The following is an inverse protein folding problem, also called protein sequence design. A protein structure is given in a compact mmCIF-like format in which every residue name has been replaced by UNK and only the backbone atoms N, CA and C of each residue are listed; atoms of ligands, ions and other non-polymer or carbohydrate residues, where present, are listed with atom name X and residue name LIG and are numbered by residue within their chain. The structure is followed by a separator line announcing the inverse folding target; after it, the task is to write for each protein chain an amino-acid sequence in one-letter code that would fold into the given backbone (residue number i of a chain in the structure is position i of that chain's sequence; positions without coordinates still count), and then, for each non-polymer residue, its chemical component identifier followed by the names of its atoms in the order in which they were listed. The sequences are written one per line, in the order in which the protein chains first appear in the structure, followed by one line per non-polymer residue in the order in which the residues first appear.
data_IF_968759392287
#
_entry.id   IF_968759392287
#
_cell.length_a   1.000
_cell.length_b   1.000
_cell.length_c   1.000
_cell.angle_alpha   90.00
_cell.angle_beta   90.00
_cell.angle_gamma   90.00
#
_symmetry.space_group_name_H-M   'P 1'
#
loop_
_entity.id
_entity.type
_entity.pdbx_description
1 polymer ?
#
# COMPACT_ATOMS: atom_id res chain seq x y z
N UNK A 1 -5.71 11.67 13.10
CA UNK A 1 -5.79 12.75 12.90
C UNK A 1 -3.84 12.17 11.57
N UNK A 2 -2.79 11.72 12.23
CA UNK A 2 -1.81 11.92 11.78
C UNK A 2 -1.84 11.33 10.24
N UNK A 3 -2.48 10.35 9.79
CA UNK A 3 -2.95 9.20 9.00
C UNK A 3 -3.39 10.43 7.93
N UNK A 4 -4.15 10.73 7.98
CA UNK A 4 -5.05 12.04 7.68
C UNK A 4 -4.39 13.16 6.60
N UNK A 5 -2.94 13.49 7.79
CA UNK A 5 -2.34 14.72 7.39
C UNK A 5 -1.75 14.13 6.65
N UNK A 6 -1.02 12.91 6.20
CA UNK A 6 -0.10 12.37 5.78
C UNK A 6 -0.34 11.61 4.75
N UNK A 7 -1.26 10.95 4.11
CA UNK A 7 -1.98 10.34 3.05
C UNK A 7 -3.08 11.08 2.96
N UNK A 8 -4.02 12.08 3.38
CA UNK A 8 -5.45 12.72 2.71
C UNK A 8 -5.93 11.52 2.73
N UNK A 9 -6.30 10.40 3.71
CA UNK A 9 -7.17 9.69 3.66
C UNK A 9 -8.03 9.98 5.29
N UNK A 10 -9.46 9.14 4.51
CA UNK A 10 -10.22 9.41 5.94
C UNK A 10 -10.84 8.13 6.41
N UNK A 11 -10.96 7.54 7.60
CA UNK A 11 -10.99 6.23 8.57
C UNK A 11 -11.77 5.32 7.21
N UNK A 12 -11.27 4.17 7.29
CA UNK A 12 -12.55 2.77 6.41
C UNK A 12 -12.26 2.83 4.80
N UNK A 13 -10.88 4.46 4.00
CA UNK A 13 -10.71 4.41 3.28
C UNK A 13 -8.87 4.06 2.37
N UNK A 14 -8.54 3.45 4.52
CA UNK A 14 -7.46 2.94 3.85
C UNK A 14 -6.73 2.22 2.41
N UNK A 15 -5.57 2.90 2.19
CA UNK A 15 -5.22 2.80 0.35
C UNK A 15 -4.00 3.07 0.82
N UNK A 16 -2.90 1.86 -0.26
CA UNK A 16 -1.75 2.35 -1.09
C UNK A 16 -1.89 3.46 -1.52
N UNK A 17 -2.68 3.69 -2.23
CA UNK A 17 -2.43 5.14 -3.49
C UNK A 17 -2.37 6.41 -2.28
N UNK A 18 -2.68 6.42 -0.91
CA UNK A 18 -3.00 7.20 -0.53
C UNK A 18 -0.98 7.99 -0.13
N UNK A 19 -0.26 6.87 -0.15
CA UNK A 19 0.84 7.30 -0.35
C UNK A 19 1.52 8.36 -1.16
N UNK A 20 0.73 8.65 -2.15
CA UNK A 20 0.83 9.27 -3.67
C UNK A 20 0.71 10.72 -2.89
N UNK A 21 0.10 11.00 -1.75
CA UNK A 21 -0.13 12.60 -0.94
C UNK A 21 1.00 12.98 -0.09
N UNK A 22 1.79 11.89 0.18
CA UNK A 22 2.92 11.87 1.25
C UNK A 22 4.15 12.68 0.57
N UNK A 23 3.99 13.76 0.62
CA UNK A 23 4.65 15.03 0.01
C UNK A 23 6.44 14.64 0.90
N UNK A 24 6.43 14.29 1.67
CA UNK A 24 7.33 14.34 2.61
C UNK A 24 8.43 13.17 2.51
N UNK A 25 7.52 12.04 1.85
CA UNK A 25 7.94 10.45 1.56
C UNK A 25 8.72 9.99 2.66
N UNK A 26 8.22 10.64 4.37
CA UNK A 26 8.53 9.64 5.32
C UNK A 26 7.33 8.63 5.50
N UNK A 27 6.49 7.80 5.41
CA UNK A 27 6.00 6.78 5.40
C UNK A 27 6.65 5.80 4.67
N UNK A 28 6.88 4.65 4.88
CA UNK A 28 7.32 2.89 4.74
C UNK A 28 6.05 2.42 4.32
N UNK A 29 6.17 1.73 3.32
CA UNK A 29 5.31 0.81 2.74
C UNK A 29 5.80 -0.54 3.27
N UNK A 30 5.08 -1.08 3.87
CA UNK A 30 5.60 -2.57 4.63
C UNK A 30 4.64 -3.74 3.48
N UNK A 31 5.09 -4.06 2.83
CA UNK A 31 4.81 -5.41 2.32
C UNK A 31 4.93 -6.66 2.73
N UNK A 32 3.74 -7.68 2.77
CA UNK A 32 4.16 -9.04 3.12
C UNK A 32 4.36 -9.92 1.83
N UNK A 33 5.78 -10.46 1.74
CA UNK A 33 6.20 -11.37 0.69
C UNK A 33 5.16 -12.57 0.03
N UNK A 34 4.11 -12.55 0.78
CA UNK A 34 3.34 -13.66 0.53
C UNK A 34 1.99 -12.85 -0.65
N UNK A 35 2.10 -11.57 -1.03
CA UNK A 35 1.48 -10.85 -1.92
C UNK A 35 2.63 -10.91 -3.34
N UNK A 36 3.42 -11.69 -3.05
CA UNK A 36 4.24 -11.62 -3.99
C UNK A 36 4.51 -13.02 -4.78
N UNK A 37 3.07 -14.35 -4.29
CA UNK A 37 3.15 -15.44 -4.72
C UNK A 37 2.36 -15.31 -5.83
N UNK A 38 2.02 -16.50 -6.28
CA UNK A 38 1.25 -16.71 -7.48
C UNK A 38 1.24 -15.64 -8.83
N UNK A 39 0.67 -15.33 -9.04
CA UNK A 39 0.32 -13.75 -10.21
C UNK A 39 0.61 -12.79 -9.72
N UNK A 40 0.87 -12.79 -8.27
CA UNK A 40 1.05 -11.42 -7.89
C UNK A 40 -0.41 -10.38 -7.44
N UNK A 41 -1.31 -11.19 -7.91
CA UNK A 41 -2.52 -9.91 -8.31
C UNK A 41 -3.57 -9.78 -6.62
N UNK A 42 -2.86 -8.17 -6.68
CA UNK A 42 -4.10 -7.59 -5.23
C UNK A 42 -4.92 -7.12 -5.97
N UNK A 43 -5.92 -6.87 -5.04
CA UNK A 43 -7.22 -6.12 -5.23
C UNK A 43 -7.00 -4.95 -3.93
N UNK A 44 -7.38 -3.54 -4.30
CA UNK A 44 -7.38 -2.76 -3.43
C UNK A 44 -7.93 -1.53 -3.86
N UNK A 45 -8.38 -0.27 -3.13
CA UNK A 45 -9.50 0.56 -3.31
C UNK A 45 -8.99 2.01 -3.45
N UNK A 46 -8.86 2.42 -4.71
CA UNK A 46 -8.35 3.47 -5.19
C UNK A 46 -8.44 4.66 -4.61
N UNK A 47 -8.30 5.32 -3.36
CA UNK A 47 -8.70 5.98 -1.99
C UNK A 47 -10.02 6.54 -2.07
N UNK A 48 -10.75 5.73 -2.94
CA UNK A 48 -12.41 5.55 -2.86
C UNK A 48 -12.72 4.54 -2.40
N UNK A 49 -13.78 3.85 -1.30
CA UNK A 49 -14.11 2.67 -1.28
C UNK A 49 -15.54 2.15 -2.07
N UNK A 50 -15.73 3.18 -3.00
CA UNK A 50 -16.83 2.74 -3.90
C UNK A 50 -16.42 1.80 -5.22
N UNK A 51 -14.73 1.72 -5.19
CA UNK A 51 -14.46 0.58 -5.95
C UNK A 51 -13.32 -0.70 -5.86
N UNK A 52 -13.18 -0.93 -6.55
CA UNK A 52 -11.23 -1.85 -6.09
C UNK A 52 -10.76 -1.98 -7.87
N UNK A 53 -9.55 -1.90 -7.51
CA UNK A 53 -8.60 -2.25 -8.80
C UNK A 53 -7.46 -3.23 -8.20
N UNK A 54 -7.62 -3.96 -9.56
CA UNK A 54 -6.57 -5.30 -9.56
C UNK A 54 -5.44 -4.76 -10.07
N UNK A 55 -4.70 -4.88 -9.86
CA UNK A 55 -2.82 -4.71 -10.21
C UNK A 55 -1.69 -5.76 -9.87
N UNK A 56 -1.05 -5.79 -10.21
CA UNK A 56 0.40 -6.63 -9.72
C UNK A 56 1.09 -5.83 -8.55
N UNK A 57 1.32 -6.34 -7.36
CA UNK A 57 1.96 -6.20 -6.52
C UNK A 57 3.76 -4.94 -6.64
N UNK A 58 4.17 -6.15 -7.38
CA UNK A 58 5.07 -5.48 -8.30
C UNK A 58 5.06 -3.90 -8.93
N UNK A 59 3.95 -4.09 -9.77
CA UNK A 59 3.35 -2.71 -10.40
C UNK A 59 3.05 -1.54 -9.40
N UNK A 60 2.80 -2.19 -8.29
CA UNK A 60 1.97 -1.05 -7.25
C UNK A 60 3.47 -1.02 -6.87
N UNK A 61 4.57 -1.50 -5.98
CA UNK A 61 5.58 -1.41 -5.68
C UNK A 61 6.72 -0.10 -6.58
N UNK A 62 6.79 -0.65 -7.50
CA UNK A 62 7.44 0.56 -8.60
C UNK A 62 6.79 1.59 -8.86
N UNK A 63 5.40 1.80 -8.56
CA UNK A 63 4.67 3.29 -8.17
C UNK A 63 5.27 3.88 -6.92
N UNK A 64 5.13 2.91 -6.20
CA UNK A 64 5.33 3.59 -4.52
C UNK A 64 7.09 4.24 -4.45
N UNK A 65 7.86 3.39 -5.50
CA UNK A 65 9.32 3.35 -5.24
C UNK A 65 9.79 4.77 -6.34
N UNK A 66 9.08 4.54 -7.59
CA UNK A 66 8.87 5.98 -8.27
C UNK A 66 8.42 7.37 -7.21
N UNK A 67 7.68 7.37 -6.43
CA UNK A 67 7.14 8.44 -6.10
C UNK A 67 8.19 9.02 -4.55
N UNK A 68 9.15 8.26 -4.34
CA UNK A 68 9.98 7.78 -3.64
C UNK A 68 10.17 7.61 -2.06
N UNK A 69 8.67 7.02 -1.86
CA UNK A 69 8.68 6.55 -0.56
C UNK A 69 9.70 5.01 -0.65
N UNK A 70 9.94 4.88 0.94
CA UNK A 70 10.91 3.03 1.11
C UNK A 70 9.34 2.15 0.88
N UNK A 71 10.15 1.20 0.15
CA UNK A 71 8.98 -0.19 0.33
C UNK A 71 9.74 -1.42 1.48
N UNK A 72 9.20 -1.63 2.16
CA UNK A 72 9.91 -3.12 2.74
C UNK A 72 9.13 -4.02 2.21
N UNK A 73 9.80 -5.48 2.06
CA UNK A 73 9.24 -6.65 2.00
C UNK A 73 9.44 -7.15 3.12
N UNK A 74 8.47 -7.47 3.93
CA UNK A 74 8.32 -8.33 5.43
C UNK A 74 7.75 -10.27 5.16
N UNK A 75 8.64 -10.87 6.03
CA UNK A 75 7.24 -12.26 6.03
C UNK A 75 6.67 -11.72 7.49
N UNK A 76 5.11 -11.91 7.47
CA UNK A 76 4.64 -11.56 8.90
C UNK A 76 4.70 -13.12 9.33
N UNK A 77 5.08 -13.21 10.55
CA UNK A 77 4.83 -14.29 11.07
C UNK A 77 3.45 -14.64 11.05
N UNK A 78 3.21 -16.01 10.86
CA UNK A 78 1.37 -16.23 11.05
C UNK A 78 1.37 -16.87 12.73
N UNK A 79 0.15 -16.01 13.19
CA UNK A 79 -0.34 -16.22 14.68
C UNK A 79 -0.77 -17.61 14.38
N UNK A 80 0.00 -18.53 15.38
CA UNK A 80 -0.41 -20.30 15.48
C UNK A 80 -2.05 -20.00 16.18
N UNK A 81 -2.73 -20.21 15.96
CA UNK A 81 -4.05 -20.03 16.55
C UNK A 81 -4.27 -21.15 17.53
#
# INVERSE_FOLDING_TARGET
EELKEKLDIYPGAVSPFGLMNNVDCDVIFCVDEDFFCDDGLIGCHPNDNTATVFLKIADLVTLIEEHGNKVLTITIPQKEQ
#
